data_IF_167520383858
#
_entry.id   IF_167520383858
#
_cell.length_a   1.000
_cell.length_b   1.000
_cell.length_c   1.000
_cell.angle_alpha   90.00
_cell.angle_beta   90.00
_cell.angle_gamma   90.00
#
_symmetry.space_group_name_H-M   'P 1'
#
loop_
_entity.id
_entity.type
_entity.pdbx_description
1 polymer ?
#
# COMPACT_ATOMS: atom_id res chain seq x y z
N UNK A 1 10.49 63.78 -13.26
CA UNK A 1 10.28 62.85 -14.30
C UNK A 1 11.50 62.01 -14.44
N UNK A 2 11.83 60.70 -14.52
CA UNK A 2 11.51 59.52 -14.04
C UNK A 2 11.85 58.74 -12.91
N UNK A 3 12.07 58.40 -12.31
CA UNK A 3 11.27 57.13 -11.49
C UNK A 3 12.23 55.95 -11.76
N UNK A 4 12.87 55.69 -10.28
CA UNK A 4 13.61 53.93 -10.51
C UNK A 4 12.88 53.00 -10.83
N UNK A 5 13.92 51.76 -11.42
CA UNK A 5 13.51 50.20 -11.58
C UNK A 5 14.23 49.97 -9.99
N UNK A 6 14.18 49.76 -9.51
CA UNK A 6 14.30 48.13 -8.44
C UNK A 6 14.02 47.26 -8.47
N UNK A 7 14.12 45.91 -9.41
CA UNK A 7 13.27 44.68 -9.39
C UNK A 7 13.75 44.42 -8.43
N UNK A 8 12.90 43.55 -7.84
CA UNK A 8 12.56 42.87 -6.64
C UNK A 8 12.20 41.72 -7.59
N UNK A 9 13.03 40.98 -7.39
CA UNK A 9 12.43 39.25 -7.84
C UNK A 9 12.90 38.69 -6.08
N UNK A 10 11.20 38.42 -5.68
CA UNK A 10 11.21 37.84 -4.75
C UNK A 10 11.20 36.19 -5.48
N UNK A 11 12.29 35.48 -4.89
CA UNK A 11 12.53 34.26 -5.10
C UNK A 11 11.29 33.57 -3.76
N UNK A 12 9.80 33.34 -4.62
CA UNK A 12 9.01 31.94 -3.86
C UNK A 12 9.88 31.06 -3.82
N UNK A 13 10.57 30.26 -2.24
CA UNK A 13 11.26 28.96 -1.97
C UNK A 13 9.89 28.48 -2.38
N UNK A 14 9.94 27.52 -3.26
CA UNK A 14 8.94 26.41 -3.08
C UNK A 14 10.12 25.77 -2.36
N UNK A 15 9.31 25.09 -0.75
CA UNK A 15 9.77 23.97 -0.12
C UNK A 15 9.48 22.99 -0.98
N UNK A 16 10.86 22.00 -1.76
CA UNK A 16 10.98 20.98 -2.18
C UNK A 16 10.64 19.69 -1.31
N UNK A 17 9.66 19.06 -1.59
CA UNK A 17 9.26 18.11 -0.75
C UNK A 17 10.32 16.90 -0.58
N UNK A 18 11.08 17.09 0.50
CA UNK A 18 12.33 16.19 0.60
C UNK A 18 12.12 14.81 -0.25
N UNK A 19 12.85 14.55 -1.51
CA UNK A 19 12.75 13.52 -2.10
C UNK A 19 13.05 12.18 -1.45
N UNK A 20 12.27 10.93 -1.47
CA UNK A 20 12.71 10.14 -1.04
C UNK A 20 13.48 9.71 0.15
N UNK A 21 12.04 9.62 1.13
CA UNK A 21 12.43 8.68 2.23
C UNK A 21 11.35 8.29 2.52
N UNK A 22 10.54 6.86 2.47
CA UNK A 22 9.53 6.89 2.90
C UNK A 22 9.34 6.82 4.74
N UNK A 23 10.56 6.63 5.36
CA UNK A 23 10.70 6.43 6.54
C UNK A 23 9.75 7.94 7.59
N UNK A 24 9.85 9.10 6.47
CA UNK A 24 9.28 10.37 6.56
C UNK A 24 7.54 10.20 6.60
N UNK A 25 7.17 9.39 6.30
CA UNK A 25 5.93 9.32 5.77
C UNK A 25 4.68 8.26 6.67
N UNK A 26 5.74 7.25 7.18
CA UNK A 26 4.98 6.27 8.23
C UNK A 26 5.64 6.76 9.51
N UNK A 27 4.60 7.24 10.47
CA UNK A 27 5.05 7.27 11.42
C UNK A 27 5.89 6.44 12.80
N UNK A 28 5.44 5.41 12.06
CA UNK A 28 5.54 4.02 13.10
C UNK A 28 7.23 3.91 12.60
N UNK A 29 7.48 4.35 11.59
CA UNK A 29 8.94 4.06 11.18
C UNK A 29 9.93 5.26 11.50
N UNK A 30 9.50 6.39 11.31
CA UNK A 30 10.18 7.57 11.50
C UNK A 30 10.72 7.87 13.18
N UNK A 31 10.84 7.05 14.52
CA UNK A 31 11.68 7.17 15.49
C UNK A 31 10.72 7.99 16.46
N UNK A 32 9.21 8.80 16.22
CA UNK A 32 8.81 9.93 16.69
C UNK A 32 8.30 9.76 18.26
N UNK A 33 8.08 9.93 19.27
CA UNK A 33 7.55 9.44 20.36
C UNK A 33 6.08 9.42 19.88
N UNK A 34 5.41 8.13 20.08
CA UNK A 34 4.50 7.75 19.55
C UNK A 34 3.28 7.72 20.95
N UNK A 35 3.64 8.15 21.98
CA UNK A 35 3.46 8.64 23.08
C UNK A 35 2.73 9.90 23.11
N UNK A 36 3.04 10.85 22.23
CA UNK A 36 2.21 12.10 22.63
C UNK A 36 1.19 12.19 22.63
N UNK A 37 0.52 12.48 23.30
CA UNK A 37 -1.56 12.25 23.30
C UNK A 37 -1.31 13.38 22.40
N UNK A 38 -2.58 12.68 20.96
CA UNK A 38 -3.55 13.56 20.29
C UNK A 38 -3.69 14.50 20.61
N UNK A 39 -4.17 15.61 19.79
CA UNK A 39 -5.35 16.99 20.17
C UNK A 39 -6.48 16.83 20.76
N UNK A 40 -6.68 17.65 21.56
CA UNK A 40 -7.95 16.85 22.71
C UNK A 40 -9.03 17.26 21.83
N UNK A 41 -9.18 17.72 20.51
CA UNK A 41 -10.42 17.16 19.62
C UNK A 41 -10.95 15.99 19.03
N UNK A 42 -9.71 14.91 19.01
CA UNK A 42 -9.91 13.69 18.84
C UNK A 42 -10.87 12.97 19.52
N UNK A 43 -10.55 13.46 21.42
CA UNK A 43 -11.56 13.08 22.25
C UNK A 43 -12.76 13.57 22.31
N UNK A 44 -12.84 14.74 22.36
CA UNK A 44 -14.12 15.21 22.09
C UNK A 44 -15.26 14.39 20.84
N UNK A 45 -14.12 13.87 19.69
CA UNK A 45 -14.74 13.10 18.52
C UNK A 45 -15.42 12.10 18.65
N UNK A 46 -14.10 11.16 19.66
CA UNK A 46 -14.81 9.72 19.91
C UNK A 46 -16.12 10.08 20.94
N UNK A 47 -16.26 10.88 21.87
CA UNK A 47 -17.45 11.10 22.62
C UNK A 47 -18.54 11.57 21.45
N UNK A 48 -18.85 12.06 20.76
CA UNK A 48 -19.82 12.80 19.86
C UNK A 48 -20.01 11.34 19.02
N UNK A 49 -19.37 10.87 18.43
CA UNK A 49 -19.33 9.10 17.48
C UNK A 49 -20.10 8.16 18.18
N UNK A 50 -19.71 8.23 19.31
CA UNK A 50 -21.02 7.26 20.79
C UNK A 50 -21.86 7.63 21.49
N UNK A 51 -22.08 9.14 21.29
CA UNK A 51 -22.87 9.38 22.46
C UNK A 51 -23.80 8.69 22.37
N UNK A 52 -24.72 8.55 23.41
CA UNK A 52 -26.15 7.82 23.51
C UNK A 52 -26.13 5.95 22.77
N UNK A 53 -24.87 5.60 22.63
CA UNK A 53 -24.93 4.31 21.92
C UNK A 53 -23.78 3.47 22.84
N UNK A 54 -23.68 3.86 24.02
CA UNK A 54 -22.15 3.91 24.65
C UNK A 54 -21.97 2.12 24.86
N UNK A 55 -23.52 1.54 25.18
CA UNK A 55 -23.43 -0.21 26.03
C UNK A 55 -23.60 -0.96 24.52
N UNK A 56 -24.50 -0.35 23.43
CA UNK A 56 -24.33 -0.38 22.19
C UNK A 56 -23.06 -1.07 21.77
N UNK A 57 -22.49 0.26 21.65
CA UNK A 57 -20.39 0.01 21.04
C UNK A 57 -20.19 -0.90 21.99
N UNK A 58 -20.06 -0.61 23.12
CA UNK A 58 -19.36 -1.75 24.15
C UNK A 58 -19.75 -3.28 23.48
N UNK A 59 -21.10 -3.12 23.51
CA UNK A 59 -21.28 -4.84 23.60
C UNK A 59 -20.98 -5.16 22.17
N UNK A 60 -21.67 -4.74 21.19
CA UNK A 60 -20.82 -4.55 19.36
C UNK A 60 -19.40 -4.93 19.44
N UNK A 61 -18.53 -4.45 20.27
CA UNK A 61 -17.44 -5.20 20.50
C UNK A 61 -16.82 -6.40 20.95
N UNK A 62 -17.52 -6.69 22.34
CA UNK A 62 -17.69 -7.90 22.63
C UNK A 62 -17.58 -9.10 21.70
N UNK A 63 -18.95 -8.92 20.90
CA UNK A 63 -18.76 -9.47 19.57
C UNK A 63 -18.32 -9.75 18.33
N UNK A 64 -17.59 -8.93 18.69
CA UNK A 64 -16.53 -8.48 17.42
C UNK A 64 -15.21 -9.59 18.04
N UNK A 65 -15.15 -9.07 19.18
CA UNK A 65 -14.20 -10.26 19.48
C UNK A 65 -14.01 -11.54 19.73
N UNK A 66 -15.45 -12.00 19.68
CA UNK A 66 -15.31 -13.38 19.98
C UNK A 66 -15.49 -14.08 18.73
N UNK A 67 -15.91 -13.28 17.62
CA UNK A 67 -16.25 -13.78 15.80
C UNK A 67 -14.23 -13.59 15.21
N UNK A 68 -14.07 -12.40 16.05
CA UNK A 68 -12.33 -12.38 15.59
C UNK A 68 -11.34 -13.70 16.23
N UNK A 69 -11.64 -14.24 17.41
CA UNK A 69 -11.29 -15.35 18.25
C UNK A 69 -11.48 -16.67 17.04
N UNK A 70 -12.62 -16.75 16.86
CA UNK A 70 -13.28 -17.80 16.29
C UNK A 70 -12.24 -17.95 14.90
N UNK A 71 -12.11 -16.78 13.74
CA UNK A 71 -11.46 -16.93 12.49
C UNK A 71 -10.08 -16.85 12.95
N UNK A 72 -9.13 -16.64 13.72
CA UNK A 72 -7.82 -16.85 14.39
C UNK A 72 -7.79 -17.98 14.57
N UNK A 73 -8.55 -19.23 15.09
CA UNK A 73 -8.31 -20.35 15.10
C UNK A 73 -8.72 -20.94 13.69
N UNK A 74 -9.43 -20.54 12.62
CA UNK A 74 -9.67 -21.11 11.60
C UNK A 74 -8.23 -20.60 10.37
N UNK A 75 -7.67 -19.70 10.84
CA UNK A 75 -6.28 -18.79 9.87
C UNK A 75 -4.77 -19.54 10.71
N UNK A 76 -5.33 -20.22 11.94
CA UNK A 76 -4.11 -20.78 12.82
C UNK A 76 -4.03 -22.47 12.26
N UNK A 77 -5.63 -23.17 12.15
CA UNK A 77 -5.31 -24.47 11.37
C UNK A 77 -4.97 -24.43 9.98
N UNK A 78 -5.38 -23.23 8.97
CA UNK A 78 -5.33 -23.77 7.92
C UNK A 78 -4.08 -23.04 7.20
N UNK A 79 -3.19 -22.22 8.01
CA UNK A 79 -2.12 -21.66 7.45
C UNK A 79 -2.48 -20.70 6.14
N UNK A 80 -1.19 -21.22 5.12
CA UNK A 80 -1.38 -20.54 4.16
C UNK A 80 -2.81 -21.03 2.61
N UNK A 81 -3.52 -21.87 3.36
CA UNK A 81 -4.24 -22.67 2.73
C UNK A 81 -5.66 -22.26 2.58
N UNK A 82 -5.99 -20.89 3.65
CA UNK A 82 -6.81 -20.13 3.76
C UNK A 82 -7.08 -18.89 2.90
N UNK A 83 -5.76 -19.08 2.25
CA UNK A 83 -5.99 -17.50 0.96
C UNK A 83 -6.32 -18.22 -0.13
N UNK A 84 -7.45 -17.58 -0.95
CA UNK A 84 -7.99 -18.54 -2.29
C UNK A 84 -6.99 -18.17 -3.18
N UNK A 85 -6.92 -19.02 -4.25
CA UNK A 85 -5.95 -19.01 -5.14
C UNK A 85 -6.61 -19.48 -6.41
N UNK A 86 -6.61 -18.64 -7.74
CA UNK A 86 -7.82 -18.99 -8.71
C UNK A 86 -6.31 -18.48 -10.06
N UNK A 87 -6.51 -19.30 -11.60
CA UNK A 87 -5.85 -18.64 -12.48
C UNK A 87 -6.40 -17.51 -13.33
N UNK A 88 -5.27 -16.73 -13.48
CA UNK A 88 -5.57 -15.48 -14.06
C UNK A 88 -6.71 -16.11 -15.48
N UNK A 89 -6.60 -17.30 -16.10
CA UNK A 89 -7.78 -17.56 -17.09
C UNK A 89 -8.94 -17.94 -16.34
N UNK A 90 -9.17 -18.25 -15.17
CA UNK A 90 -10.33 -18.50 -14.49
C UNK A 90 -10.99 -17.36 -13.74
N UNK A 91 -10.47 -16.09 -13.99
CA UNK A 91 -11.01 -14.93 -13.20
C UNK A 91 -12.64 -14.61 -13.30
N UNK A 92 -12.73 -14.61 -14.61
CA UNK A 92 -13.61 -14.17 -15.30
C UNK A 92 -14.77 -15.09 -14.75
N UNK A 93 -14.69 -15.81 -14.35
CA UNK A 93 -15.78 -17.49 -14.33
C UNK A 93 -15.79 -17.78 -12.64
N UNK A 94 -15.64 -17.19 -11.96
CA UNK A 94 -15.31 -17.42 -10.64
C UNK A 94 -16.64 -18.10 -9.98
N UNK A 95 -17.13 -19.20 -8.80
CA UNK A 95 -17.97 -19.90 -9.01
C UNK A 95 -18.23 -18.88 -7.59
N UNK A 96 -19.37 -18.85 -6.88
CA UNK A 96 -20.13 -18.21 -5.54
C UNK A 96 -19.11 -18.58 -4.72
N UNK A 97 -19.08 -19.45 -4.42
CA UNK A 97 -18.41 -19.74 -3.60
C UNK A 97 -16.72 -19.76 -3.14
N UNK A 98 -16.06 -19.54 -4.62
CA UNK A 98 -14.80 -18.87 -4.39
C UNK A 98 -15.15 -17.19 -4.21
N UNK A 99 -16.19 -16.69 -4.60
CA UNK A 99 -16.55 -15.13 -4.31
C UNK A 99 -16.63 -14.74 -3.16
N UNK A 100 -17.41 -15.66 -2.11
CA UNK A 100 -17.55 -15.36 -0.79
C UNK A 100 -16.26 -15.66 -0.35
N UNK A 101 -15.76 -16.72 -0.45
CA UNK A 101 -14.41 -16.71 0.47
C UNK A 101 -13.65 -15.44 0.12
N UNK A 102 -13.20 -15.06 -1.13
CA UNK A 102 -12.48 -14.07 -1.73
C UNK A 102 -13.03 -12.43 -0.55
N UNK A 103 -14.53 -12.20 -0.73
CA UNK A 103 -15.00 -11.71 0.12
C UNK A 103 -15.11 -11.49 1.80
N UNK A 104 -15.09 -12.87 1.74
CA UNK A 104 -14.35 -13.41 3.61
C UNK A 104 -13.23 -12.98 4.04
N UNK A 105 -12.37 -13.47 3.30
CA UNK A 105 -10.81 -13.46 3.20
C UNK A 105 -9.85 -11.81 3.03
N UNK A 106 -10.97 -11.52 1.73
CA UNK A 106 -10.22 -9.58 1.96
C UNK A 106 -9.03 -9.71 1.19
N UNK A 107 -8.54 -11.00 0.29
CA UNK A 107 -7.53 -11.38 -0.31
C UNK A 107 -7.20 -12.71 -1.21
N UNK A 108 -6.64 -12.53 -2.15
CA UNK A 108 -6.49 -14.07 -3.29
C UNK A 108 -5.36 -13.93 -4.06
N UNK A 109 -4.92 -15.06 -4.15
CA UNK A 109 -3.96 -15.12 -5.25
C UNK A 109 -4.00 -15.70 -6.79
N UNK A 110 -3.51 -14.71 -7.72
CA UNK A 110 -3.91 -15.26 -8.96
C UNK A 110 -2.46 -15.57 -9.37
N UNK A 111 -3.06 -16.94 -10.11
CA UNK A 111 -1.68 -17.52 -10.37
C UNK A 111 -1.85 -17.13 -12.07
N UNK A 112 -0.47 -17.39 -12.72
CA UNK A 112 -0.18 -17.60 -14.51
C UNK A 112 -1.15 -15.77 -14.93
N UNK A 113 -0.68 -14.70 -14.10
CA UNK A 113 -0.78 -13.45 -14.52
C UNK A 113 0.07 -13.24 -15.68
N UNK A 114 1.07 -13.67 -15.77
CA UNK A 114 2.26 -13.39 -16.57
C UNK A 114 2.94 -14.99 -16.60
N UNK A 115 3.48 -15.05 -18.03
CA UNK A 115 4.25 -16.60 -18.07
C UNK A 115 5.60 -16.10 -17.28
N UNK A 116 6.20 -17.24 -16.60
CA UNK A 116 7.51 -17.35 -16.05
C UNK A 116 8.33 -16.52 -16.41
N UNK A 117 8.65 -17.01 -17.83
CA UNK A 117 10.16 -16.42 -18.78
C UNK A 117 9.76 -14.95 -18.64
N UNK A 118 8.72 -14.31 -18.55
CA UNK A 118 8.67 -12.71 -18.62
C UNK A 118 8.52 -12.22 -17.47
N UNK A 119 8.39 -13.11 -16.07
CA UNK A 119 8.55 -12.32 -15.01
C UNK A 119 9.66 -12.21 -14.93
N UNK A 120 10.34 -13.15 -14.67
CA UNK A 120 12.18 -13.71 -14.94
C UNK A 120 12.75 -12.48 -15.31
N UNK A 121 12.59 -11.97 -16.53
CA UNK A 121 13.34 -11.34 -17.64
C UNK A 121 12.91 -9.85 -16.81
N UNK A 122 11.60 -9.65 -16.53
CA UNK A 122 11.29 -8.29 -15.98
C UNK A 122 12.06 -8.05 -14.70
N UNK A 123 12.19 -8.83 -13.94
CA UNK A 123 13.10 -8.86 -12.62
C UNK A 123 14.33 -8.54 -13.12
N UNK A 124 15.32 -9.50 -14.26
CA UNK A 124 16.51 -9.13 -14.15
C UNK A 124 16.82 -7.38 -14.34
N UNK A 125 15.68 -7.02 -16.25
CA UNK A 125 15.58 -5.83 -16.56
C UNK A 125 15.96 -4.64 -15.49
N UNK A 126 14.87 -5.02 -14.04
CA UNK A 126 15.46 -4.19 -13.10
C UNK A 126 16.32 -4.03 -12.20
N UNK A 127 16.83 -5.21 -12.09
CA UNK A 127 18.16 -5.73 -11.35
C UNK A 127 19.11 -4.89 -12.03
N UNK A 128 19.33 -4.86 -13.60
CA UNK A 128 20.01 -4.09 -14.30
C UNK A 128 20.30 -3.18 -14.29
N UNK A 129 18.96 -2.31 -14.71
CA UNK A 129 18.26 -1.04 -14.23
C UNK A 129 19.14 -0.18 -12.94
N UNK A 130 19.02 -0.76 -12.06
CA UNK A 130 19.55 -0.66 -10.33
C UNK A 130 21.07 -0.36 -10.60
N UNK A 131 21.59 -1.27 -10.67
CA UNK A 131 22.66 -1.59 -11.30
C UNK A 131 23.98 -0.42 -11.60
N UNK A 132 22.94 0.05 -13.01
CA UNK A 132 23.77 1.16 -13.93
C UNK A 132 23.32 2.10 -13.17
N UNK A 133 22.46 2.72 -12.31
CA UNK A 133 21.72 3.50 -11.89
C UNK A 133 22.01 4.02 -9.99
N UNK A 134 23.28 3.58 -9.56
CA UNK A 134 23.70 3.55 -8.03
C UNK A 134 23.03 4.38 -7.29
N UNK A 135 22.33 5.82 -7.60
CA UNK A 135 22.28 6.95 -7.14
C UNK A 135 20.64 6.87 -7.11
N UNK A 136 19.80 5.52 -7.01
CA UNK A 136 18.39 5.01 -7.08
C UNK A 136 18.45 4.99 -5.72
N UNK A 137 17.23 5.76 -5.17
CA UNK A 137 17.54 5.68 -3.78
C UNK A 137 16.78 4.28 -3.16
N UNK A 138 17.10 3.55 -2.45
CA UNK A 138 16.36 2.78 -1.74
C UNK A 138 16.04 2.52 -0.35
N UNK A 139 15.82 1.53 0.56
CA UNK A 139 15.38 1.66 1.98
C UNK A 139 15.74 0.15 2.62
N UNK A 140 15.65 -0.37 3.24
CA UNK A 140 16.32 0.23 4.53
C UNK A 140 18.54 0.31 3.49
N UNK A 141 18.91 1.42 3.92
CA UNK A 141 19.92 2.02 3.54
C UNK A 141 21.50 0.68 3.63
N UNK A 142 21.38 0.16 4.62
CA UNK A 142 21.96 -1.50 4.94
C UNK A 142 21.56 -2.37 4.33
N UNK A 143 20.31 -2.54 3.76
CA UNK A 143 19.83 -3.89 3.46
C UNK A 143 18.45 -3.12 2.31
N UNK A 144 18.97 -2.92 1.16
CA UNK A 144 18.39 -2.33 0.47
C UNK A 144 16.70 -3.72 0.02
N UNK A 145 16.03 -3.50 0.32
CA UNK A 145 14.68 -3.96 0.40
C UNK A 145 13.14 -3.41 -0.98
N UNK A 146 13.14 -2.22 -0.39
CA UNK A 146 12.33 -1.23 -1.11
C UNK A 146 13.39 -0.19 -1.97
N UNK A 147 12.88 -0.19 -3.50
CA UNK A 147 13.14 0.72 -4.28
C UNK A 147 12.51 2.16 -4.68
N UNK A 148 13.00 2.85 -4.48
CA UNK A 148 11.93 4.29 -5.20
C UNK A 148 12.25 4.48 -6.31
N UNK A 149 11.65 3.22 -7.44
CA UNK A 149 11.62 3.18 -8.38
C UNK A 149 10.14 2.77 -9.22
N UNK A 150 9.64 4.20 -9.94
CA UNK A 150 8.42 4.42 -10.23
C UNK A 150 8.48 3.53 -11.68
N UNK A 151 8.98 4.09 -12.97
CA UNK A 151 9.66 4.02 -13.97
C UNK A 151 10.73 3.48 -14.41
N UNK A 152 10.88 2.38 -14.81
CA UNK A 152 11.87 1.98 -14.87
C UNK A 152 12.08 1.55 -16.88
N UNK A 153 12.75 1.99 -17.39
CA UNK A 153 12.55 2.27 -18.56
C UNK A 153 13.14 0.26 -19.01
N UNK A 154 12.13 -0.58 -19.04
CA UNK A 154 12.09 -1.77 -19.85
C UNK A 154 10.83 -1.98 -20.90
N UNK A 155 10.90 -2.43 -22.02
CA UNK A 155 10.32 -2.43 -22.73
C UNK A 155 9.07 -3.20 -22.99
N UNK A 156 9.27 -4.38 -21.95
CA UNK A 156 8.42 -5.10 -21.28
C UNK A 156 7.48 -4.18 -19.81
N UNK A 157 8.31 -3.65 -19.14
CA UNK A 157 7.27 -3.02 -17.84
C UNK A 157 6.53 -2.13 -18.57
N UNK A 158 6.55 -0.97 -19.16
CA UNK A 158 5.40 0.13 -19.56
C UNK A 158 4.79 -1.05 -20.71
N UNK A 159 4.63 -2.05 -20.68
CA UNK A 159 3.66 -2.75 -21.85
C UNK A 159 2.34 -3.57 -20.53
N UNK A 160 3.45 -3.62 -19.66
CA UNK A 160 2.88 -4.20 -18.62
C UNK A 160 1.12 -3.50 -17.96
N UNK A 161 2.07 -2.04 -17.21
CA UNK A 161 1.15 -1.54 -17.23
C UNK A 161 -0.22 -1.01 -18.02
N UNK A 162 0.34 -0.32 -19.37
CA UNK A 162 -0.53 -0.30 -20.08
C UNK A 162 -1.37 -1.93 -21.21
N UNK A 163 -0.97 -2.56 -21.18
CA UNK A 163 -1.38 -3.98 -21.57
C UNK A 163 -3.58 -3.86 -21.14
N UNK A 164 -4.01 -3.78 -22.46
CA UNK A 164 -5.45 -4.07 -22.14
C UNK A 164 -6.13 -5.45 -21.50
N UNK A 165 -5.13 -6.14 -21.09
CA UNK A 165 -5.38 -7.49 -19.97
C UNK A 165 -4.41 -7.12 -18.97
N UNK A 166 -4.44 -5.84 -18.28
CA UNK A 166 -4.54 -4.96 -16.61
C UNK A 166 -5.96 -5.52 -16.67
N UNK A 167 -5.60 -6.12 -15.27
CA UNK A 167 -6.66 -6.47 -14.39
C UNK A 167 -8.22 -5.45 -14.17
N UNK A 168 -9.25 -5.65 -15.00
CA UNK A 168 -9.96 -4.84 -14.68
C UNK A 168 -10.90 -4.90 -13.00
N UNK A 169 -10.14 -4.68 -11.98
CA UNK A 169 -11.00 -5.31 -11.06
C UNK A 169 -12.44 -3.77 -10.64
N UNK A 170 -13.09 -3.92 -10.96
CA UNK A 170 -14.64 -3.23 -10.76
C UNK A 170 -15.21 -4.58 -9.76
#
# INVERSE_FOLDING_TARGET
>A
MATNMTSMSSMMQSSAKPEGDISSVFASLSGDDMNKPLEPRFAQLKRQIIQGHEEEVKNSWYRLLDALKREIAIVRSSNQSIIPQVNFRDIKNLSSDVRNEIQTRGVMVVRGVLPEVDALKLKADVQNYIKQNPHTKAFPQDTRVVYELYVAFSDSCSCQCSSPRGINIR
#
